data_IF_776350194395
#
_entry.id   IF_776350194395
#
_cell.length_a   1.000
_cell.length_b   1.000
_cell.length_c   1.000
_cell.angle_alpha   90.00
_cell.angle_beta   90.00
_cell.angle_gamma   90.00
#
_symmetry.space_group_name_H-M   'P 1'
#
loop_
_entity.id
_entity.type
_entity.pdbx_description
1 polymer ?
#
# COMPACT_ATOMS: atom_id res chain seq x y z
N UNK A 1 20.49 -11.47 22.22
CA UNK A 1 19.12 -10.48 22.26
C UNK A 1 19.00 -11.02 20.69
N UNK A 2 17.74 -11.68 20.62
CA UNK A 2 16.85 -12.00 19.14
C UNK A 2 16.58 -11.18 18.65
N UNK A 3 17.51 -10.55 17.46
CA UNK A 3 16.53 -9.43 16.53
C UNK A 3 15.92 -9.63 16.00
N UNK A 4 14.35 -9.21 15.91
CA UNK A 4 13.29 -9.30 15.27
C UNK A 4 13.14 -8.66 14.47
N UNK A 5 13.56 -9.00 13.07
CA UNK A 5 13.18 -7.48 12.18
C UNK A 5 12.09 -7.59 11.38
N UNK A 6 10.78 -8.19 11.90
CA UNK A 6 9.79 -8.17 11.37
C UNK A 6 9.04 -6.73 11.32
N UNK A 7 9.29 -6.33 12.58
CA UNK A 7 8.76 -4.63 12.72
C UNK A 7 8.61 -3.82 11.29
N UNK A 8 10.22 -3.68 11.59
CA UNK A 8 11.25 -2.69 10.99
C UNK A 8 10.97 -3.50 9.10
N UNK A 9 10.36 -4.47 9.04
CA UNK A 9 9.99 -4.76 7.19
C UNK A 9 8.32 -4.61 7.04
N UNK A 10 7.81 -4.91 8.08
CA UNK A 10 5.84 -4.64 7.83
C UNK A 10 5.86 -2.80 8.20
N UNK A 11 6.15 -2.23 8.74
CA UNK A 11 6.26 -0.97 8.98
C UNK A 11 5.60 0.16 7.69
N UNK A 12 7.52 -0.36 6.83
CA UNK A 12 7.26 0.26 5.87
C UNK A 12 6.46 -0.02 4.81
N UNK A 13 6.52 -1.88 4.74
CA UNK A 13 5.76 -1.90 3.82
C UNK A 13 3.96 -1.50 4.00
N UNK A 14 3.71 -1.84 4.65
CA UNK A 14 1.62 -0.90 5.43
C UNK A 14 1.69 0.50 5.38
N UNK A 15 2.84 0.94 6.13
CA UNK A 15 2.98 2.33 6.24
C UNK A 15 3.25 3.46 4.77
N UNK A 16 3.77 2.78 3.55
CA UNK A 16 4.34 3.85 2.59
C UNK A 16 3.73 2.15 1.33
N UNK A 17 4.15 1.26 0.92
CA UNK A 17 4.13 0.66 0.10
C UNK A 17 2.90 0.13 -0.16
N UNK A 18 1.88 -0.31 0.56
CA UNK A 18 0.87 -0.72 0.56
C UNK A 18 -0.67 0.56 0.08
N UNK A 19 0.03 2.07 1.10
CA UNK A 19 -1.00 2.80 0.90
C UNK A 19 -0.96 3.46 -0.57
N UNK A 20 0.92 3.88 -0.80
CA UNK A 20 0.97 4.21 -2.49
C UNK A 20 0.31 3.15 -3.37
N UNK A 21 0.65 2.11 -3.59
CA UNK A 21 -0.05 0.98 -4.58
C UNK A 21 -1.65 1.12 -4.41
N UNK A 22 -2.59 1.13 -3.61
CA UNK A 22 -3.53 1.51 -3.37
C UNK A 22 -4.24 2.68 -3.73
N UNK A 23 -3.73 3.81 -3.49
CA UNK A 23 -3.83 5.34 -4.01
C UNK A 23 -3.80 4.54 -5.78
N UNK A 24 -2.63 4.42 -6.09
CA UNK A 24 -2.63 4.36 -7.68
C UNK A 24 -3.99 3.44 -8.05
N UNK A 25 -3.89 1.99 -7.59
CA UNK A 25 -5.03 1.58 -7.78
C UNK A 25 -6.80 2.12 -8.16
N UNK A 26 -7.07 3.02 -6.98
CA UNK A 26 -7.90 3.69 -6.49
C UNK A 26 -7.81 5.20 -7.92
N UNK A 27 -6.57 5.61 -7.93
CA UNK A 27 -6.57 6.50 -8.81
C UNK A 27 -7.46 6.31 -10.51
N UNK A 28 -6.68 5.30 -10.92
CA UNK A 28 -7.15 4.59 -11.86
C UNK A 28 -8.27 3.99 -12.01
N UNK A 29 -8.90 3.41 -10.73
CA UNK A 29 -10.80 3.08 -10.56
C UNK A 29 -11.77 4.45 -10.73
N UNK A 30 -10.89 5.25 -10.04
CA UNK A 30 -12.24 6.47 -9.78
C UNK A 30 -11.80 7.62 -11.52
N UNK A 31 -11.09 6.95 -12.36
CA UNK A 31 -10.95 7.81 -13.95
C UNK A 31 -11.30 6.94 -14.80
N UNK A 32 -11.40 5.67 -14.20
CA UNK A 32 -12.63 4.68 -15.68
C UNK A 32 -13.69 5.67 -15.20
N UNK A 33 -14.08 6.38 -16.47
CA UNK A 33 -15.59 6.77 -16.61
C UNK A 33 -16.85 5.44 -16.71
N UNK A 34 -15.80 4.30 -16.23
CA UNK A 34 -17.12 3.08 -16.27
C UNK A 34 -18.20 3.02 -14.90
N UNK A 35 -18.95 4.08 -15.18
CA UNK A 35 -19.96 4.24 -14.11
C UNK A 35 -20.93 3.17 -14.83
N UNK A 36 -21.23 2.12 -13.94
CA UNK A 36 -21.78 0.88 -14.88
C UNK A 36 -23.54 1.58 -15.00
#
# INVERSE_FOLDING_TARGET
MIINNLPSLLVPLVGLFFPAVTMLFLYFYIQNDEIL
#
